data_IF_884388062015
#
_entry.id   IF_884388062015
#
_cell.length_a   1.000
_cell.length_b   1.000
_cell.length_c   1.000
_cell.angle_alpha   90.00
_cell.angle_beta   90.00
_cell.angle_gamma   90.00
#
_symmetry.space_group_name_H-M   'P 1'
#
loop_
_entity.id
_entity.type
_entity.pdbx_description
1 polymer ?
#
# COMPACT_ATOMS: atom_id res chain seq x y z
N UNK A 1 -5.61 -28.07 -51.14
CA UNK A 1 -4.72 -27.75 -52.16
C UNK A 1 -3.13 -27.69 -51.22
N UNK A 2 -1.93 -28.62 -51.57
CA UNK A 2 -0.59 -28.67 -51.01
C UNK A 2 0.28 -27.57 -51.86
N UNK A 3 1.24 -27.23 -51.01
CA UNK A 3 2.55 -26.58 -51.58
C UNK A 3 2.83 -26.65 -49.95
N UNK A 4 4.28 -26.85 -49.80
CA UNK A 4 5.54 -27.47 -49.87
C UNK A 4 6.97 -26.25 -50.25
N UNK A 5 7.32 -26.24 -48.76
CA UNK A 5 8.77 -26.40 -48.38
C UNK A 5 9.81 -24.28 -49.38
N UNK A 6 10.41 -24.05 -48.76
CA UNK A 6 11.49 -24.18 -49.28
C UNK A 6 12.95 -23.62 -47.64
N UNK A 7 13.76 -24.74 -47.16
CA UNK A 7 14.59 -24.75 -46.28
C UNK A 7 16.03 -24.09 -46.71
N UNK A 8 16.88 -23.45 -46.13
CA UNK A 8 17.58 -22.32 -46.61
C UNK A 8 18.91 -22.68 -45.52
N UNK A 9 19.86 -23.70 -45.50
CA UNK A 9 20.89 -23.78 -44.85
C UNK A 9 21.95 -22.81 -45.44
N UNK A 10 22.71 -22.39 -44.59
CA UNK A 10 24.21 -21.97 -44.75
C UNK A 10 25.19 -22.35 -43.68
N UNK A 11 26.23 -22.76 -43.83
CA UNK A 11 26.95 -23.26 -43.05
C UNK A 11 28.42 -22.41 -42.95
N UNK A 12 29.22 -22.79 -41.84
CA UNK A 12 29.73 -22.42 -40.68
C UNK A 12 31.22 -22.15 -41.24
N UNK A 13 32.03 -20.80 -41.42
CA UNK A 13 33.23 -20.79 -41.29
C UNK A 13 34.00 -20.77 -39.81
N UNK A 14 34.30 -21.60 -39.37
CA UNK A 14 35.24 -21.47 -37.70
C UNK A 14 36.92 -21.09 -38.43
N UNK A 15 37.23 -19.80 -38.07
CA UNK A 15 39.21 -19.59 -38.12
C UNK A 15 39.59 -19.25 -36.81
N UNK A 16 39.63 -20.31 -36.43
CA UNK A 16 40.93 -20.55 -35.76
C UNK A 16 42.43 -20.28 -35.79
N UNK A 17 42.47 -19.00 -35.17
CA UNK A 17 43.71 -18.31 -34.58
C UNK A 17 44.63 -19.01 -33.66
N UNK A 18 45.46 -19.92 -33.40
CA UNK A 18 46.70 -19.98 -32.87
C UNK A 18 47.81 -18.86 -32.42
N UNK A 19 47.65 -18.58 -31.36
CA UNK A 19 49.17 -17.84 -30.94
C UNK A 19 49.59 -18.05 -30.12
N UNK A 20 51.11 -18.63 -29.95
CA UNK A 20 51.95 -19.55 -29.14
C UNK A 20 52.92 -18.25 -28.50
N UNK A 21 53.03 -18.27 -27.58
CA UNK A 21 53.93 -17.55 -26.80
C UNK A 21 54.07 -17.69 -25.38
N UNK A 22 55.38 -18.87 -25.41
CA UNK A 22 56.22 -19.23 -24.17
C UNK A 22 56.39 -17.64 -23.41
N UNK A 23 56.91 -18.04 -22.27
CA UNK A 23 57.33 -16.57 -21.08
C UNK A 23 56.96 -16.84 -19.59
N UNK A 24 57.80 -17.91 -18.94
CA UNK A 24 58.01 -17.80 -17.21
C UNK A 24 57.19 -17.39 -16.16
N UNK A 25 57.28 -18.37 -15.28
CA UNK A 25 57.01 -18.43 -13.92
C UNK A 25 56.89 -17.29 -13.30
N UNK A 26 55.92 -16.46 -11.95
CA UNK A 26 55.91 -16.75 -11.18
C UNK A 26 54.32 -16.60 -10.28
N UNK A 27 54.71 -17.41 -9.31
CA UNK A 27 53.57 -17.71 -8.51
C UNK A 27 52.93 -16.91 -7.59
N UNK A 28 51.60 -15.99 -7.97
CA UNK A 28 51.22 -15.48 -7.00
C UNK A 28 49.74 -15.62 -6.91
N UNK A 29 49.36 -16.51 -5.81
CA UNK A 29 47.54 -16.81 -5.13
C UNK A 29 47.13 -15.55 -5.43
N UNK A 30 46.71 -14.86 -6.22
CA UNK A 30 45.52 -14.00 -5.90
C UNK A 30 44.32 -14.91 -5.97
N UNK A 31 43.58 -15.43 -4.38
CA UNK A 31 42.66 -15.67 -4.25
C UNK A 31 41.32 -14.29 -4.97
N UNK A 32 40.40 -14.57 -5.24
CA UNK A 32 39.92 -14.09 -5.97
C UNK A 32 38.51 -14.22 -5.02
N UNK A 33 38.42 -12.86 -4.13
CA UNK A 33 37.21 -13.11 -3.24
C UNK A 33 36.22 -12.26 -4.13
N UNK A 34 35.33 -12.63 -4.56
CA UNK A 34 34.40 -12.54 -5.31
C UNK A 34 33.47 -11.26 -4.14
N UNK A 35 33.67 -10.41 -3.97
CA UNK A 35 33.39 -9.04 -3.28
C UNK A 35 31.98 -9.10 -3.89
N UNK A 36 30.87 -9.59 -3.94
CA UNK A 36 29.80 -8.96 -3.93
C UNK A 36 30.17 -7.69 -2.93
N UNK A 37 29.80 -6.56 -3.82
CA UNK A 37 29.91 -4.99 -3.44
C UNK A 37 28.65 -4.89 -4.21
N UNK A 38 27.66 -4.85 -2.97
CA UNK A 38 25.90 -4.37 -2.79
C UNK A 38 26.40 -2.97 -3.75
N UNK A 39 26.02 -2.97 -5.20
CA UNK A 39 26.43 -1.24 -5.41
C UNK A 39 25.33 -0.16 -4.57
N UNK A 40 26.12 0.56 -3.81
CA UNK A 40 24.96 1.41 -2.58
C UNK A 40 24.53 2.06 -3.95
N UNK A 41 23.12 2.33 -3.62
CA UNK A 41 22.27 3.24 -4.58
C UNK A 41 23.01 4.78 -4.09
N UNK A 42 22.77 5.20 -5.73
CA UNK A 42 23.70 6.84 -5.16
C UNK A 42 22.64 7.92 -6.18
N UNK A 43 22.18 8.92 -5.93
CA UNK A 43 21.92 10.14 -6.36
C UNK A 43 20.61 10.19 -5.22
N UNK A 44 19.65 11.51 -6.21
CA UNK A 44 18.79 12.17 -5.59
C UNK A 44 17.70 10.88 -4.89
N UNK A 45 17.22 11.46 -4.07
CA UNK A 45 15.79 10.44 -4.16
C UNK A 45 14.81 11.35 -4.23
N UNK A 46 13.60 10.43 -5.02
CA UNK A 46 12.23 10.46 -5.22
C UNK A 46 11.39 10.33 -4.40
N UNK A 47 11.30 11.07 -3.58
CA UNK A 47 10.17 11.31 -2.53
C UNK A 47 8.57 11.10 -3.42
N UNK A 48 7.96 10.07 -2.93
CA UNK A 48 6.38 10.10 -3.67
C UNK A 48 5.52 9.98 -2.15
N UNK A 49 5.06 10.82 -2.58
CA UNK A 49 3.59 10.72 -1.16
C UNK A 49 1.98 10.88 -2.07
N UNK A 50 1.44 10.81 -1.18
CA UNK A 50 0.05 10.97 -1.43
C UNK A 50 -0.76 12.46 -1.63
N UNK A 51 -1.55 12.66 -1.98
CA UNK A 51 -2.33 13.67 -2.44
C UNK A 51 -2.90 14.45 -1.03
N UNK A 52 -3.54 15.61 -0.74
CA UNK A 52 -4.22 16.08 0.51
C UNK A 52 -5.52 15.40 0.34
N UNK A 53 -5.89 15.28 1.30
CA UNK A 53 -6.96 14.53 2.04
C UNK A 53 -6.78 13.10 1.91
N UNK A 54 -5.62 12.39 1.41
CA UNK A 54 -5.79 10.89 2.01
C UNK A 54 -5.45 10.82 3.47
N UNK A 55 -6.35 9.22 3.50
CA UNK A 55 -5.69 9.33 5.12
C UNK A 55 -4.78 8.77 5.49
N UNK A 56 -3.88 7.97 4.21
CA UNK A 56 -2.73 7.59 4.34
C UNK A 56 -1.35 8.23 4.36
N UNK A 57 -1.40 9.30 3.95
CA UNK A 57 -1.00 10.06 3.59
C UNK A 57 -0.77 11.31 5.56
N UNK A 58 -2.12 11.30 5.94
CA UNK A 58 -2.61 11.92 7.42
C UNK A 58 -1.82 10.90 8.52
N UNK A 59 -2.31 9.52 8.23
CA UNK A 59 -1.54 9.06 9.10
C UNK A 59 0.10 8.64 9.36
N UNK A 60 0.72 8.49 7.82
CA UNK A 60 1.82 7.90 7.85
C UNK A 60 3.03 9.03 8.51
N UNK A 61 2.25 10.60 7.81
CA UNK A 61 2.94 11.77 8.56
C UNK A 61 3.06 11.86 10.15
N UNK A 62 1.81 11.89 10.52
CA UNK A 62 1.63 11.33 11.66
C UNK A 62 2.96 10.48 12.69
N UNK A 63 2.40 9.54 12.20
CA UNK A 63 3.16 8.21 12.91
C UNK A 63 4.59 8.31 12.39
N UNK A 64 5.11 8.97 11.52
CA UNK A 64 6.48 9.10 10.93
C UNK A 64 7.05 10.80 11.82
N UNK A 65 5.97 11.53 12.13
CA UNK A 65 6.32 12.83 12.71
C UNK A 65 6.92 13.59 11.71
N UNK A 66 6.46 13.59 10.60
CA UNK A 66 6.89 14.70 9.93
C UNK A 66 5.66 16.09 9.66
N UNK A 67 5.68 16.49 10.46
CA UNK A 67 5.18 17.49 11.38
C UNK A 67 5.37 18.62 11.51
N UNK A 68 5.26 19.37 12.39
CA UNK A 68 5.44 20.87 12.70
C UNK A 68 4.99 20.96 14.33
N UNK A 69 5.43 22.14 14.63
CA UNK A 69 5.28 22.26 16.48
C UNK A 69 3.68 22.91 16.51
N UNK A 70 2.68 22.58 15.29
CA UNK A 70 1.09 22.93 14.99
C UNK A 70 0.40 22.00 14.38
N UNK A 71 1.29 20.65 14.56
CA UNK A 71 0.52 19.60 13.91
C UNK A 71 0.83 19.33 12.62
N UNK A 72 1.12 20.59 11.91
CA UNK A 72 1.16 20.75 9.87
C UNK A 72 2.00 20.18 9.66
N UNK A 73 1.50 19.27 8.25
CA UNK A 73 2.18 18.51 7.26
C UNK A 73 3.68 18.98 6.80
N UNK A 74 4.56 18.47 6.85
CA UNK A 74 5.83 18.97 6.23
C UNK A 74 6.36 18.46 5.37
N UNK A 75 5.79 17.42 4.37
CA UNK A 75 6.34 16.79 3.40
C UNK A 75 6.82 17.67 2.56
N UNK A 76 8.21 17.55 2.19
CA UNK A 76 8.78 17.92 1.13
C UNK A 76 7.67 18.52 -0.02
N UNK A 77 7.99 19.51 -0.36
CA UNK A 77 7.34 20.30 -1.77
C UNK A 77 8.24 19.69 -2.98
N UNK A 78 9.12 18.93 -3.00
CA UNK A 78 9.80 18.46 -4.15
C UNK A 78 9.47 17.05 -4.21
N UNK A 79 7.88 16.21 -3.27
CA UNK A 79 7.92 14.97 -3.33
C UNK A 79 6.59 14.85 -4.33
N UNK A 80 6.96 14.09 -5.27
CA UNK A 80 5.89 13.32 -6.20
C UNK A 80 4.16 13.07 -5.94
N UNK A 81 3.61 13.83 -6.02
CA UNK A 81 2.17 13.35 -5.56
C UNK A 81 1.14 12.74 -6.33
N UNK A 82 0.68 11.39 -5.61
CA UNK A 82 -0.21 10.91 -6.25
C UNK A 82 -1.55 10.72 -5.68
N UNK A 83 -2.24 10.33 -6.61
CA UNK A 83 -4.15 10.23 -5.95
C UNK A 83 -4.45 8.71 -5.69
N UNK A 84 -3.69 7.86 -5.56
CA UNK A 84 -4.26 6.16 -5.36
C UNK A 84 -3.49 5.62 -4.95
N UNK A 85 -3.91 4.72 -4.40
CA UNK A 85 -2.39 3.48 -3.85
C UNK A 85 -1.75 2.62 -5.08
N UNK A 86 -2.68 2.52 -6.05
CA UNK A 86 -2.56 1.82 -7.25
C UNK A 86 -1.49 3.04 -8.22
N UNK A 87 -1.71 3.86 -7.79
CA UNK A 87 -0.83 5.05 -8.41
C UNK A 87 0.29 5.08 -7.90
N UNK A 88 0.44 5.07 -6.50
CA UNK A 88 1.91 4.82 -5.81
C UNK A 88 2.40 4.03 -6.03
N UNK A 89 2.10 2.50 -6.37
CA UNK A 89 2.79 1.75 -6.82
C UNK A 89 3.30 1.40 -7.71
N UNK A 90 2.67 1.87 -8.72
CA UNK A 90 2.77 2.11 -9.98
C UNK A 90 4.34 2.93 -10.71
N UNK A 91 4.27 4.18 -9.47
CA UNK A 91 5.29 5.13 -9.46
C UNK A 91 6.40 4.41 -8.99
N UNK A 92 6.30 3.40 -7.79
CA UNK A 92 8.07 3.56 -7.15
C UNK A 92 8.18 2.36 -7.97
N UNK A 93 7.80 1.39 -8.44
CA UNK A 93 8.01 0.23 -9.12
C UNK A 93 8.99 1.08 -10.50
N UNK A 94 8.31 1.86 -10.94
CA UNK A 94 9.05 2.50 -12.78
C UNK A 94 10.32 3.57 -12.31
N UNK A 95 10.62 3.78 -10.43
CA UNK A 95 11.95 4.56 -10.53
C UNK A 95 12.92 3.87 -9.28
N UNK A 96 13.68 3.66 -9.43
CA UNK A 96 15.10 2.92 -8.76
C UNK A 96 15.33 3.73 -7.89
N UNK A 97 15.08 4.64 -7.83
CA UNK A 97 15.30 5.93 -6.75
C UNK A 97 13.94 6.43 -5.87
N UNK A 98 12.92 5.59 -6.02
CA UNK A 98 11.96 6.47 -5.51
C UNK A 98 11.69 5.46 -4.00
N UNK A 99 11.03 6.30 -3.20
CA UNK A 99 11.03 5.79 -1.66
C UNK A 99 8.90 6.41 -1.69
N UNK A 100 8.07 5.11 -1.43
CA UNK A 100 6.92 5.68 -0.82
C UNK A 100 6.27 5.14 0.44
N UNK A 101 4.95 4.99 0.13
CA UNK A 101 4.30 4.26 1.12
C UNK A 101 2.76 3.95 1.07
N UNK A 102 2.29 2.38 1.15
CA UNK A 102 1.01 1.89 0.51
C UNK A 102 0.73 1.22 1.89
N UNK A 103 -0.55 0.96 1.47
CA UNK A 103 -1.26 -0.44 3.01
C UNK A 103 -0.79 -1.44 2.69
N UNK A 104 -0.43 -2.03 3.88
CA UNK A 104 -0.22 -3.67 4.12
C UNK A 104 -0.93 -4.57 3.07
N UNK A 105 -1.87 -4.53 3.14
CA UNK A 105 -3.14 -5.69 2.20
C UNK A 105 -3.14 -4.98 0.77
N UNK A 106 -2.27 -4.04 0.33
CA UNK A 106 -2.10 -3.44 -1.28
C UNK A 106 -0.82 -3.86 -1.49
N UNK A 107 0.67 -3.71 -0.56
CA UNK A 107 1.23 -4.83 -1.39
C UNK A 107 1.35 -5.68 -2.82
N UNK A 108 2.35 -5.51 -3.75
CA UNK A 108 2.34 -5.78 -4.87
C UNK A 108 4.01 -6.73 -4.31
N UNK A 109 4.23 -7.83 -5.60
CA UNK A 109 5.69 -7.95 -5.82
C UNK A 109 6.65 -6.98 -7.08
N UNK A 110 5.47 -6.11 -7.24
CA UNK A 110 6.15 -4.82 -8.30
C UNK A 110 6.95 -3.98 -7.45
N UNK A 111 7.01 -4.01 -6.11
CA UNK A 111 7.52 -3.31 -5.18
C UNK A 111 8.22 -4.03 -4.04
N UNK A 112 9.32 -3.33 -3.51
CA UNK A 112 9.67 -3.72 -2.42
C UNK A 112 9.45 -3.17 -0.99
N UNK A 113 9.13 -3.87 -0.14
CA UNK A 113 8.81 -3.17 1.65
C UNK A 113 10.34 -3.14 2.54
N UNK A 114 10.26 -2.47 2.77
CA UNK A 114 11.62 -2.16 3.67
C UNK A 114 11.14 -2.60 5.09
N UNK A 115 11.95 -3.18 6.17
CA UNK A 115 11.21 -2.73 7.34
C UNK A 115 11.79 -1.68 8.10
N UNK A 116 10.82 -1.42 8.91
CA UNK A 116 11.19 0.38 10.11
C UNK A 116 11.72 -0.48 11.07
N UNK A 117 12.60 0.41 11.80
CA UNK A 117 13.30 0.14 12.67
C UNK A 117 13.43 -1.32 12.88
N UNK A 118 14.14 -2.12 12.08
CA UNK A 118 14.28 -3.46 12.09
C UNK A 118 13.01 -4.73 11.87
N UNK A 119 11.65 -3.95 11.98
CA UNK A 119 10.47 -4.50 11.74
C UNK A 119 10.11 -4.95 10.59
N UNK A 120 9.61 -6.33 10.24
CA UNK A 120 8.75 -6.62 9.07
C UNK A 120 7.88 -5.93 9.14
N UNK A 121 7.10 -5.32 7.55
CA UNK A 121 5.56 -4.92 7.37
C UNK A 121 4.68 -5.88 7.27
N UNK A 122 4.48 -6.76 8.22
CA UNK A 122 3.58 -7.76 8.56
C UNK A 122 2.41 -7.64 9.02
N UNK A 123 1.08 -8.21 8.73
CA UNK A 123 -0.03 -8.50 9.64
C UNK A 123 0.41 -8.69 11.15
N UNK A 124 1.20 -9.75 11.15
CA UNK A 124 1.72 -10.61 12.14
C UNK A 124 2.73 -9.38 12.93
N UNK A 125 3.33 -8.31 12.74
CA UNK A 125 3.91 -8.23 13.21
C UNK A 125 3.37 -6.75 13.76
N UNK A 126 2.18 -6.03 13.17
CA UNK A 126 1.49 -5.28 13.41
C UNK A 126 0.62 -5.69 14.21
N UNK A 127 0.07 -6.97 14.26
CA UNK A 127 -0.70 -7.25 15.78
C UNK A 127 -0.06 -7.59 16.60
N UNK A 128 0.84 -7.90 16.91
CA UNK A 128 1.91 -8.17 17.81
C UNK A 128 2.77 -6.93 18.43
N UNK A 129 2.47 -6.10 17.85
CA UNK A 129 2.65 -4.50 18.28
C UNK A 129 4.72 -4.32 17.70
N UNK A 130 4.94 -4.97 17.33
CA UNK A 130 6.55 -5.07 16.76
C UNK A 130 6.33 -4.38 15.49
N UNK A 131 5.89 -3.82 14.84
CA UNK A 131 5.32 -3.04 13.45
C UNK A 131 4.85 -1.78 13.93
N UNK A 132 5.23 -0.53 14.30
CA UNK A 132 4.24 0.08 14.67
C UNK A 132 3.58 1.81 13.89
N UNK A 133 3.81 0.79 12.78
CA UNK A 133 3.60 2.01 11.52
C UNK A 133 2.12 1.55 10.60
N UNK A 134 1.10 1.86 11.80
CA UNK A 134 -0.61 0.68 11.75
C UNK A 134 -1.37 1.88 11.99
N UNK A 135 -2.36 1.98 11.41
CA UNK A 135 -3.41 2.46 11.71
C UNK A 135 -5.04 1.52 11.54
N UNK A 136 -6.23 2.17 11.78
CA UNK A 136 -7.25 1.45 11.64
C UNK A 136 -7.92 1.72 10.29
N UNK A 137 -8.43 1.24 9.75
CA UNK A 137 -9.46 1.21 8.65
C UNK A 137 -10.85 1.60 9.65
N UNK A 138 -11.48 2.36 8.98
CA UNK A 138 -12.80 2.51 9.33
C UNK A 138 -14.01 3.20 8.22
N UNK A 139 -15.30 2.45 8.66
CA UNK A 139 -16.04 3.30 7.80
C UNK A 139 -16.95 4.12 9.15
N UNK A 140 -17.46 5.70 7.95
CA UNK A 140 -18.37 6.51 8.94
C UNK A 140 -19.61 6.65 7.87
N UNK A 141 -20.41 6.57 9.08
CA UNK A 141 -22.03 6.93 8.47
C UNK A 141 -22.79 7.90 9.77
N UNK A 142 -23.97 8.85 9.20
CA UNK A 142 -24.86 9.13 9.96
C UNK A 142 -25.92 8.17 10.15
N UNK A 143 -25.85 7.54 11.74
CA UNK A 143 -26.90 6.39 11.95
C UNK A 143 -28.33 6.64 11.61
N UNK A 144 -28.74 8.14 11.94
CA UNK A 144 -30.34 8.03 11.98
C UNK A 144 -30.36 8.07 10.37
N UNK A 145 -29.46 8.01 9.67
CA UNK A 145 -30.04 7.84 8.03
C UNK A 145 -29.96 6.56 7.69
N UNK A 146 -29.44 5.73 7.93
CA UNK A 146 -28.72 4.02 7.64
C UNK A 146 -29.97 3.00 7.68
N UNK A 147 -30.33 3.33 6.37
CA UNK A 147 -31.39 2.10 5.88
C UNK A 147 -31.22 1.01 6.73
N UNK A 148 -32.22 -0.37 6.65
CA UNK A 148 -32.03 -1.26 6.91
C UNK A 148 -31.33 -2.44 6.09
N UNK A 149 -31.19 -2.05 4.86
CA UNK A 149 -29.88 -2.88 3.86
C UNK A 149 -28.55 -1.98 4.49
N UNK A 150 -28.46 -0.56 4.60
CA UNK A 150 -26.59 -0.37 5.30
C UNK A 150 -26.84 -1.20 6.66
N UNK A 151 -27.66 -0.88 7.49
CA UNK A 151 -27.29 -2.15 8.91
C UNK A 151 -26.82 -3.26 8.41
N UNK A 152 -27.49 -3.95 7.43
CA UNK A 152 -27.17 -5.26 7.55
C UNK A 152 -26.06 -5.04 6.53
N UNK A 153 -25.54 -5.04 5.68
CA UNK A 153 -24.04 -4.48 5.16
C UNK A 153 -23.22 -4.06 6.11
N UNK A 154 -23.29 -3.26 7.12
CA UNK A 154 -22.31 -3.03 8.16
C UNK A 154 -22.41 -4.23 9.38
N UNK A 155 -23.31 -5.37 9.74
CA UNK A 155 -23.59 -6.40 10.25
C UNK A 155 -22.55 -7.20 9.26
N UNK A 156 -22.92 -7.94 7.93
CA UNK A 156 -22.28 -8.35 7.39
C UNK A 156 -19.98 -7.89 7.22
N UNK A 157 -20.14 -6.66 7.65
CA UNK A 157 -18.80 -6.78 7.44
C UNK A 157 -18.22 -6.64 9.14
N UNK A 158 -19.00 -6.53 10.45
CA UNK A 158 -18.66 -7.08 11.35
C UNK A 158 -18.68 -8.43 11.59
N UNK A 159 -19.06 -9.10 10.74
CA UNK A 159 -19.63 -11.07 11.42
C UNK A 159 -18.20 -11.66 11.20
N UNK A 160 -18.57 -12.85 11.84
CA UNK A 160 -17.17 -13.66 11.46
C UNK A 160 -17.01 -13.98 9.94
N UNK A 161 -18.07 -14.02 9.01
CA UNK A 161 -18.06 -14.08 7.76
C UNK A 161 -16.84 -12.84 7.12
N UNK A 162 -17.48 -11.76 7.32
CA UNK A 162 -16.81 -10.36 7.41
C UNK A 162 -15.22 -10.33 7.83
N UNK A 163 -15.02 -10.42 8.76
CA UNK A 163 -13.76 -10.09 9.70
C UNK A 163 -12.74 -11.49 9.05
N UNK A 164 -13.35 -12.93 8.53
CA UNK A 164 -12.63 -13.75 8.06
C UNK A 164 -11.83 -13.17 6.55
N UNK A 165 -12.79 -12.78 5.46
CA UNK A 165 -12.77 -11.58 4.46
C UNK A 165 -11.42 -10.89 4.81
N UNK A 166 -10.98 -10.00 5.96
CA UNK A 166 -10.38 -9.40 6.73
C UNK A 166 -8.92 -9.88 6.57
N UNK A 167 -8.86 -11.09 7.29
CA UNK A 167 -8.16 -11.56 7.77
C UNK A 167 -7.54 -12.46 6.20
N UNK A 168 -8.43 -13.22 5.42
CA UNK A 168 -7.69 -13.59 4.44
C UNK A 168 -7.02 -12.75 3.20
N UNK A 169 -7.31 -11.15 3.57
CA UNK A 169 -6.95 -10.50 2.39
C UNK A 169 -5.17 -9.50 2.88
N UNK A 170 -4.81 -9.72 4.06
CA UNK A 170 -3.64 -9.63 4.80
C UNK A 170 -3.79 -8.52 5.63
N UNK A 171 -5.02 -8.28 5.95
CA UNK A 171 -5.73 -7.12 7.27
C UNK A 171 -5.67 -7.58 8.40
N UNK A 172 -5.41 -6.86 9.38
CA UNK A 172 -5.83 -7.36 11.18
C UNK A 172 -7.47 -7.43 11.09
N UNK A 173 -7.85 -8.62 10.96
CA UNK A 173 -9.32 -8.57 11.52
C UNK A 173 -9.43 -7.90 13.27
N UNK A 174 -10.56 -7.58 13.49
CA UNK A 174 -11.21 -7.59 14.76
C UNK A 174 -12.09 -8.52 15.49
N UNK A 175 -12.14 -8.53 16.66
CA UNK A 175 -13.52 -9.86 17.31
C UNK A 175 -15.15 -9.56 16.70
N UNK A 176 -15.25 -10.47 15.48
CA UNK A 176 -16.10 -10.45 15.10
C UNK A 176 -17.39 -10.52 16.08
N UNK A 177 -18.32 -9.58 15.74
CA UNK A 177 -19.86 -9.49 16.58
C UNK A 177 -20.88 -10.47 16.45
N UNK A 178 -20.55 -11.58 15.90
CA UNK A 178 -21.32 -13.17 15.35
C UNK A 178 -21.11 -13.22 14.10
N UNK A 179 -21.98 -14.83 13.95
CA UNK A 179 -22.24 -15.03 12.32
C UNK A 179 -23.30 -13.98 12.27
N UNK A 180 -22.87 -13.94 10.70
CA UNK A 180 -24.14 -13.22 9.82
C UNK A 180 -25.18 -14.10 9.44
N UNK A 181 -26.35 -13.23 10.16
CA UNK A 181 -27.62 -13.96 9.94
C UNK A 181 -28.92 -13.26 9.50
N UNK A 182 -28.08 -12.01 8.49
CA UNK A 182 -29.05 -11.50 7.68
C UNK A 182 -29.78 -12.10 6.68
N UNK A 183 -31.21 -11.24 6.05
CA UNK A 183 -31.89 -11.64 5.15
C UNK A 183 -31.36 -11.52 3.97
N UNK A 184 -32.33 -12.15 3.13
CA UNK A 184 -32.12 -11.19 1.35
C UNK A 184 -32.57 -10.07 1.71
N UNK A 185 -31.85 -9.22 1.23
CA UNK A 185 -31.51 -7.70 0.61
C UNK A 185 -31.96 -7.07 -0.80
N UNK A 186 -32.64 -5.87 -0.73
CA UNK A 186 -32.07 -5.49 -2.25
C UNK A 186 -32.42 -4.29 -2.26
N UNK A 187 -31.95 -3.44 -2.96
CA UNK A 187 -31.31 -2.15 -3.60
C UNK A 187 -29.89 -1.81 -3.48
N UNK A 188 -29.67 -0.21 -3.08
CA UNK A 188 -28.17 0.33 -3.72
C UNK A 188 -27.42 1.20 -2.03
N UNK A 189 -26.17 0.19 -2.29
CA UNK A 189 -25.52 1.08 -1.62
C UNK A 189 -24.46 2.00 -1.87
N UNK A 190 -24.30 2.87 -1.77
CA UNK A 190 -22.78 3.95 -2.52
C UNK A 190 -21.95 4.36 -1.41
N UNK A 191 -20.60 3.77 -1.45
CA UNK A 191 -19.55 3.84 -0.49
C UNK A 191 -18.51 4.67 -1.07
N UNK A 192 -17.97 5.65 -0.20
CA UNK A 192 -17.55 6.56 -1.03
C UNK A 192 -15.75 6.51 -0.08
N UNK A 193 -14.24 7.14 -0.33
CA UNK A 193 -13.58 7.28 0.15
C UNK A 193 -12.03 6.56 0.28
N UNK A 194 -11.27 6.57 0.92
CA UNK A 194 -10.13 5.86 1.17
C UNK A 194 -9.55 4.68 0.24
N UNK A 195 -8.52 4.84 -1.03
CA UNK A 195 -8.31 4.10 -2.20
C UNK A 195 -7.69 2.88 -1.78
N UNK A 196 -7.27 2.76 -0.11
CA UNK A 196 -6.80 1.89 0.75
C UNK A 196 -7.06 0.76 0.99
N UNK A 197 -9.09 1.15 1.56
CA UNK A 197 -9.40 0.45 1.98
C UNK A 197 -10.18 -0.30 0.72
N UNK A 198 -10.81 0.35 -0.48
CA UNK A 198 -11.26 -0.18 -1.25
C UNK A 198 -10.82 -1.47 -1.85
N UNK A 199 -9.65 -1.65 -2.04
CA UNK A 199 -9.58 -3.33 -2.07
C UNK A 199 -10.41 -4.30 -1.06
N UNK A 200 -10.50 -3.94 0.12
CA UNK A 200 -10.85 -4.47 0.99
C UNK A 200 -12.65 -4.68 0.92
N UNK A 201 -13.16 -3.48 0.91
CA UNK A 201 -13.84 -3.26 0.46
C UNK A 201 -15.22 -4.61 -0.68
N UNK A 202 -14.34 -4.16 -2.29
CA UNK A 202 -14.75 -5.14 -2.96
C UNK A 202 -14.88 -6.42 -2.26
N UNK A 203 -14.07 -7.03 -2.00
CA UNK A 203 -13.49 -8.14 -1.67
C UNK A 203 -15.19 -8.63 -0.53
N UNK A 204 -15.19 -7.87 0.06
CA UNK A 204 -16.43 -7.55 1.07
C UNK A 204 -17.65 -7.53 0.54
N UNK A 205 -18.05 -6.56 -0.87
CA UNK A 205 -18.89 -6.55 -1.53
C UNK A 205 -19.21 -7.67 -2.39
N UNK A 206 -18.08 -8.11 -3.09
CA UNK A 206 -18.34 -9.17 -3.48
C UNK A 206 -18.84 -11.01 -3.07
N UNK A 207 -18.08 -11.04 -1.64
CA UNK A 207 -18.99 -11.90 -0.81
C UNK A 207 -20.07 -11.65 -0.73
N UNK A 208 -20.67 -9.98 -0.13
CA UNK A 208 -22.22 -9.73 0.29
C UNK A 208 -22.98 -9.99 -0.67
N UNK A 209 -22.72 -9.83 -1.81
CA UNK A 209 -24.04 -9.67 -3.01
C UNK A 209 -24.16 -11.20 -3.99
N UNK A 210 -22.92 -11.71 -3.08
CA UNK A 210 -23.29 -13.76 -3.69
C UNK A 210 -24.38 -14.07 -2.95
N UNK A 211 -24.41 -13.81 -1.46
CA UNK A 211 -25.55 -13.93 -0.70
C UNK A 211 -26.89 -12.66 -1.29
N UNK A 212 -26.77 -12.02 -1.33
CA UNK A 212 -27.82 -10.91 -1.84
C UNK A 212 -27.95 -10.38 -3.23
N UNK A 213 -28.04 -11.19 -4.24
CA UNK A 213 -27.90 -10.69 -5.68
C UNK A 213 -28.81 -9.43 -6.44
N UNK A 214 -30.08 -9.04 -5.05
CA UNK A 214 -30.93 -8.11 -5.50
C UNK A 214 -30.57 -6.95 -5.42
N UNK A 215 -28.56 -6.49 -4.44
CA UNK A 215 -28.24 -5.64 -4.21
C UNK A 215 -26.87 -5.39 -4.89
N UNK A 216 -26.78 -3.92 -5.53
CA UNK A 216 -25.80 -3.11 -5.99
C UNK A 216 -25.45 -2.31 -4.86
N UNK A 217 -23.75 -2.75 -4.92
CA UNK A 217 -22.64 -1.70 -3.92
C UNK A 217 -21.72 -0.90 -5.04
N UNK A 218 -21.88 0.03 -5.04
CA UNK A 218 -20.91 1.41 -5.71
C UNK A 218 -20.06 1.36 -4.74
N UNK A 219 -18.49 1.46 -5.19
CA UNK A 219 -17.44 1.99 -4.33
C UNK A 219 -16.80 3.11 -5.22
N UNK A 220 -16.27 4.16 -5.09
CA UNK A 220 -16.23 5.37 -5.30
C UNK A 220 -14.51 5.72 -4.79
N UNK A 221 -13.60 5.90 -5.29
CA UNK A 221 -12.52 6.10 -4.87
C UNK A 221 -12.06 7.35 -4.86
N UNK A 222 -12.42 8.13 -3.49
CA UNK A 222 -12.02 9.52 -3.39
C UNK A 222 -10.91 10.14 -2.37
N UNK A 223 -10.20 9.08 -1.58
CA UNK A 223 -9.37 9.11 -0.67
C UNK A 223 -10.36 9.79 0.50
N UNK A 224 -9.72 9.48 1.81
CA UNK A 224 -10.71 9.11 2.63
C UNK A 224 -11.14 10.73 3.18
N UNK A 225 -10.80 11.95 3.44
CA UNK A 225 -11.40 13.12 3.51
C UNK A 225 -12.95 13.44 3.03
N UNK A 226 -12.57 13.27 1.57
CA UNK A 226 -13.52 13.75 0.59
C UNK A 226 -14.88 12.14 0.50
N UNK A 227 -14.67 10.98 1.27
CA UNK A 227 -15.09 9.93 1.47
C UNK A 227 -16.47 10.56 2.94
N UNK A 228 -15.45 10.98 4.14
CA UNK A 228 -15.95 11.48 4.97
C UNK A 228 -17.25 12.74 4.62
N UNK A 229 -16.61 13.57 3.86
CA UNK A 229 -17.57 14.63 3.53
C UNK A 229 -18.80 13.92 2.83
N UNK A 230 -18.70 12.89 1.71
CA UNK A 230 -19.74 12.59 0.97
C UNK A 230 -20.81 11.89 2.10
N UNK A 231 -20.13 11.21 2.99
CA UNK A 231 -21.29 10.65 4.12
C UNK A 231 -21.83 11.77 4.70
N UNK A 232 -21.17 12.59 5.25
CA UNK A 232 -21.59 14.17 5.59
C UNK A 232 -22.83 14.51 5.70
N UNK A 233 -22.56 14.55 3.84
CA UNK A 233 -23.42 15.47 3.04
C UNK A 233 -24.70 14.83 2.80
N UNK A 234 -24.23 13.55 2.91
CA UNK A 234 -25.60 11.83 2.24
C UNK A 234 -25.48 12.00 0.98
N UNK A 235 -24.41 11.94 0.57
CA UNK A 235 -23.65 11.32 -0.98
C UNK A 235 -23.42 9.86 -1.06
N UNK A 236 -22.77 9.69 -0.19
CA UNK A 236 -22.98 8.37 0.28
C UNK A 236 -23.37 7.70 1.47
N UNK A 237 -23.70 6.77 1.47
CA UNK A 237 -24.44 6.34 2.49
C UNK A 237 -23.35 5.65 4.06
N UNK A 238 -22.01 5.51 2.83
CA UNK A 238 -21.29 5.02 3.91
C UNK A 238 -19.58 5.72 3.36
N UNK A 239 -19.30 6.51 4.51
CA UNK A 239 -17.53 6.64 3.97
C UNK A 239 -16.67 5.67 4.62
N UNK A 240 -15.25 5.65 4.05
CA UNK A 240 -14.17 5.04 3.88
C UNK A 240 -13.04 5.91 4.36
N UNK A 241 -12.43 5.63 5.74
CA UNK A 241 -11.42 6.28 6.31
C UNK A 241 -9.97 5.05 6.31
N UNK A 242 -8.87 5.82 5.62
CA UNK A 242 -7.89 4.74 6.60
C UNK A 242 -6.98 5.39 7.41
N UNK A 243 -7.65 6.21 8.04
CA UNK A 243 -7.13 7.03 9.38
C UNK A 243 -8.46 7.54 10.41
N UNK A 244 -8.31 7.49 11.89
CA UNK A 244 -9.46 8.53 12.76
C UNK A 244 -9.58 9.00 12.05
N UNK A 245 -11.58 9.37 12.34
CA UNK A 245 -11.66 10.58 11.92
C UNK A 245 -11.64 11.58 12.83
N UNK A 246 -11.49 13.07 12.60
CA UNK A 246 -10.92 14.20 13.65
C UNK A 246 -12.23 14.32 14.23
N UNK A 247 -11.79 14.84 15.47
CA UNK A 247 -13.47 15.68 16.02
C UNK A 247 -14.23 16.59 15.71
N UNK A 248 -14.12 17.61 15.01
CA UNK A 248 -14.83 18.34 13.92
C UNK A 248 -15.78 17.40 13.24
N UNK A 249 -15.49 16.62 12.31
CA UNK A 249 -16.01 15.26 11.33
C UNK A 249 -16.91 14.64 12.18
N UNK A 250 -16.21 13.83 13.28
CA UNK A 250 -17.66 13.32 14.40
C UNK A 250 -18.18 14.36 14.90
N UNK A 251 -18.04 15.51 15.15
CA UNK A 251 -19.17 16.61 15.58
C UNK A 251 -19.91 16.90 14.32
N UNK A 252 -19.84 16.48 13.33
CA UNK A 252 -20.68 16.61 12.12
C UNK A 252 -21.95 15.74 12.15
N UNK A 253 -22.00 14.78 12.97
CA UNK A 253 -22.92 13.40 13.42
C UNK A 253 -22.38 12.31 12.55
N UNK A 254 -21.38 12.44 12.42
CA UNK A 254 -20.83 11.11 11.64
C UNK A 254 -20.56 10.09 13.31
N UNK A 255 -20.70 8.70 12.63
CA UNK A 255 -20.47 7.70 13.59
C UNK A 255 -19.34 7.01 12.97
N UNK A 256 -17.82 6.64 13.41
CA UNK A 256 -17.14 6.00 13.32
C UNK A 256 -17.10 4.44 13.56
N UNK A 257 -17.00 3.70 12.99
CA UNK A 257 -16.88 2.57 13.39
C UNK A 257 -15.87 2.05 12.63
N UNK A 258 -14.65 1.25 13.51
CA UNK A 258 -13.51 0.32 12.73
C UNK A 258 -14.11 -1.17 12.43
N UNK A 259 -13.42 -1.33 11.13
CA UNK A 259 -13.86 -2.38 10.71
C UNK A 259 -12.45 -3.45 9.83
N UNK A 260 -11.05 -3.35 10.46
CA UNK A 260 -10.02 -3.75 10.78
C UNK A 260 -8.50 -2.57 11.13
N UNK A 261 -7.46 -3.24 11.43
CA UNK A 261 -6.51 -2.62 11.07
C UNK A 261 -5.56 -2.63 10.29
N UNK A 262 -4.44 -2.04 9.74
CA UNK A 262 -3.57 -1.97 8.80
C UNK A 262 -2.16 -1.60 8.99
N UNK A 263 -1.33 -2.11 8.26
CA UNK A 263 0.07 -1.38 8.22
C UNK A 263 0.28 -0.51 7.22
N UNK A 264 1.07 0.71 7.46
CA UNK A 264 1.76 1.16 6.28
C UNK A 264 3.02 0.77 5.97
N UNK A 265 3.22 -0.44 4.92
CA UNK A 265 4.59 -0.26 4.58
C UNK A 265 5.18 0.99 3.39
N UNK A 266 6.49 0.66 3.92
CA UNK A 266 7.77 1.58 3.40
C UNK A 266 8.08 1.12 2.09
N UNK A 267 7.92 1.76 0.66
CA UNK A 267 8.10 0.77 0.21
C UNK A 267 9.41 1.65 -1.03
N UNK A 268 10.07 0.79 -1.73
CA UNK A 268 10.60 1.24 -2.67
C UNK A 268 11.04 0.59 -3.76
N UNK A 269 11.68 0.90 -4.99
CA UNK A 269 11.93 0.06 -6.11
C UNK A 269 12.55 -1.75 -5.56
N UNK A 270 12.10 -2.24 -6.72
CA UNK A 270 12.63 -3.88 -6.47
C UNK A 270 14.37 -3.82 -6.87
N UNK A 271 15.17 -2.75 -7.67
CA UNK A 271 16.00 -2.76 -7.42
C UNK A 271 16.90 -1.90 -6.53
N UNK A 272 16.39 -1.44 -5.32
CA UNK A 272 16.89 -0.44 -4.51
C UNK A 272 17.49 -1.89 -3.60
N UNK A 273 18.84 -1.22 -3.19
CA UNK A 273 19.05 -2.73 -2.46
C UNK A 273 18.70 -2.20 -0.90
N UNK A 274 18.64 -1.09 -0.24
CA UNK A 274 18.19 -0.72 0.97
C UNK A 274 17.47 -2.28 1.48
N UNK A 275 16.80 -2.47 2.64
CA UNK A 275 16.43 -3.62 3.38
C UNK A 275 15.92 -3.32 4.58
N UNK A 276 16.22 -2.00 5.04
CA UNK A 276 15.77 -1.32 6.60
C UNK A 276 16.03 -0.18 6.54
N UNK A 277 15.42 0.06 7.19
CA UNK A 277 15.30 2.13 7.12
C UNK A 277 14.48 2.65 8.69
N UNK A 278 15.19 3.59 9.28
CA UNK A 278 15.05 4.48 10.45
C UNK A 278 13.46 5.07 10.82
N UNK A 279 12.61 4.87 11.24
CA UNK A 279 11.90 6.46 11.34
C UNK A 279 12.18 7.99 11.26
N UNK A 280 13.37 7.96 11.98
CA UNK A 280 14.65 9.14 11.57
C UNK A 280 14.90 9.13 9.92
N UNK A 281 15.51 8.19 9.77
CA UNK A 281 15.84 8.44 7.96
C UNK A 281 14.38 8.72 6.96
N UNK A 282 13.24 8.37 7.74
CA UNK A 282 12.04 8.14 6.66
C UNK A 282 11.92 9.88 6.88
N UNK A 283 11.38 9.94 8.63
CA UNK A 283 11.45 11.57 8.39
C UNK A 283 12.66 12.78 8.03
N UNK A 284 13.76 12.26 7.98
CA UNK A 284 14.52 13.29 7.11
C UNK A 284 14.40 13.32 5.48
N UNK A 285 13.93 11.96 4.85
CA UNK A 285 13.84 12.14 3.61
C UNK A 285 12.82 12.70 3.17
N UNK A 286 11.43 12.54 4.28
CA UNK A 286 10.00 13.30 3.74
C UNK A 286 9.77 14.57 4.22
N UNK A 287 10.64 15.33 4.49
CA UNK A 287 11.01 16.81 5.40
C UNK A 287 11.90 17.35 3.91
N UNK A 288 12.85 16.50 3.42
CA UNK A 288 13.50 17.18 2.54
C UNK A 288 14.92 17.26 3.10
N UNK A 289 15.33 16.80 4.43
CA UNK A 289 16.77 17.00 4.98
C UNK A 289 17.28 16.14 4.29
N UNK A 290 17.20 14.65 4.48
CA UNK A 290 18.05 13.65 3.41
C UNK A 290 17.61 13.99 1.70
N UNK A 291 18.08 14.28 0.79
CA UNK A 291 17.94 14.41 -0.72
C UNK A 291 18.57 13.28 -1.19
N UNK A 292 19.84 12.81 -0.99
CA UNK A 292 20.24 11.51 -1.14
C UNK A 292 20.92 10.35 -0.78
N UNK A 293 20.52 9.44 -1.71
CA UNK A 293 20.86 7.76 -1.18
C UNK A 293 21.61 7.35 -0.73
N UNK A 294 23.08 8.17 -0.64
CA UNK A 294 24.19 8.07 0.15
C UNK A 294 24.18 8.51 1.10
N UNK A 295 23.65 9.11 1.85
CA UNK A 295 23.30 10.16 2.81
C UNK A 295 22.15 9.35 3.82
N UNK A 296 21.63 8.56 3.22
CA UNK A 296 20.58 7.69 3.92
C UNK A 296 21.58 6.36 4.85
N UNK A 297 22.39 6.68 6.08
CA UNK A 297 22.96 5.75 7.16
C UNK A 297 22.38 5.18 8.22
#
# INVERSE_FOLDING_TARGET
MRKKFLAVMTAAVITTMAFTGCGSSSNDKTTDAGTNASTALTGDISVISREDGSGTRGAFVELMGIVDDQDNDITTQTAEITNSTSVMLKTVSQNEKSIGYVSLGSLSTDVKALKVDGAEATAENVKAGSYKVSRPFNICYKEDKLSDLDKDFISYVMSEEGQKIVNDEGYIGLTPEGKYTGSKQKGKITLAGSTSVSPLMDKIKDAYTAINPDVTIEIQESGSSAGIQAATEGAAQIGMSSRELKDEELSAGLTSKQIAMDGIAVVVNNANPLTDITSDQIKGIYTGETTKWEDVK
#
